data_IF_523493768014
#
_entry.id   IF_523493768014
#
_cell.length_a   1.000
_cell.length_b   1.000
_cell.length_c   1.000
_cell.angle_alpha   90.00
_cell.angle_beta   90.00
_cell.angle_gamma   90.00
#
_symmetry.space_group_name_H-M   'P 1'
#
loop_
_entity.id
_entity.type
_entity.pdbx_description
1 polymer ?
#
# COMPACT_ATOMS: atom_id res chain seq x y z
N UNK A 1 25.09 -25.17 11.46
CA UNK A 1 24.93 -23.87 10.61
C UNK A 1 23.73 -23.77 10.74
N UNK A 2 23.13 -23.02 11.52
CA UNK A 2 21.29 -22.55 11.73
C UNK A 2 21.57 -21.89 10.22
N UNK A 3 20.19 -22.13 9.70
CA UNK A 3 20.26 -20.95 8.82
C UNK A 3 20.04 -19.96 8.58
N UNK A 4 20.41 -18.75 8.00
CA UNK A 4 20.56 -17.09 8.04
C UNK A 4 18.85 -16.74 8.07
N UNK A 5 17.80 -17.89 7.56
CA UNK A 5 16.77 -17.77 7.20
C UNK A 5 15.74 -17.16 8.16
N UNK A 6 15.97 -17.88 9.19
CA UNK A 6 15.23 -17.30 10.74
C UNK A 6 14.95 -16.25 11.25
N UNK A 7 16.64 -15.03 10.57
CA UNK A 7 16.03 -13.97 10.81
C UNK A 7 15.60 -12.70 9.73
N UNK A 8 15.21 -13.04 8.95
CA UNK A 8 14.20 -12.42 7.80
C UNK A 8 13.08 -12.60 7.89
N UNK A 9 11.87 -11.61 8.17
CA UNK A 9 10.96 -11.17 8.55
C UNK A 9 10.20 -11.00 7.39
N UNK A 10 9.73 -11.89 6.46
CA UNK A 10 8.90 -11.62 4.96
C UNK A 10 7.68 -11.11 5.65
N UNK A 11 7.39 -9.89 5.49
CA UNK A 11 5.73 -9.32 5.86
C UNK A 11 5.42 -8.53 5.06
N UNK A 12 4.17 -8.69 4.21
CA UNK A 12 3.67 -7.78 3.51
C UNK A 12 2.48 -6.94 4.17
N UNK A 13 2.76 -5.95 4.28
CA UNK A 13 1.91 -4.49 5.14
C UNK A 13 1.14 -4.26 3.96
N UNK A 14 0.26 -3.18 4.58
CA UNK A 14 -0.34 -1.81 3.66
C UNK A 14 -0.45 -0.94 4.64
N UNK A 15 0.76 -0.16 4.87
CA UNK A 15 1.24 1.00 5.39
C UNK A 15 0.65 2.13 4.64
N UNK A 16 0.73 3.45 5.72
CA UNK A 16 0.73 4.19 5.54
C UNK A 16 1.73 5.48 4.59
N UNK A 17 2.55 4.66 4.85
CA UNK A 17 4.04 5.03 3.80
C UNK A 17 4.03 4.73 2.11
N UNK A 18 3.43 3.77 1.91
CA UNK A 18 2.90 2.42 1.13
C UNK A 18 1.39 3.48 0.19
N UNK A 19 0.67 3.57 0.62
CA UNK A 19 -0.41 5.05 0.22
C UNK A 19 0.41 6.27 0.01
N UNK A 20 0.86 6.99 0.91
CA UNK A 20 1.69 8.06 0.52
C UNK A 20 2.67 7.99 -0.84
N UNK A 21 3.31 6.53 -1.05
CA UNK A 21 4.37 6.55 -2.04
C UNK A 21 3.27 6.08 -3.61
N UNK A 22 2.39 5.75 -3.34
CA UNK A 22 0.82 5.46 -4.76
C UNK A 22 1.00 6.81 -4.87
N UNK A 23 -0.27 7.92 -4.11
CA UNK A 23 0.27 8.99 -4.11
C UNK A 23 0.97 9.77 -5.10
N UNK A 24 2.29 9.78 -4.71
CA UNK A 24 3.41 10.78 -5.21
C UNK A 24 3.92 9.75 -6.64
N UNK A 25 3.79 8.63 -6.82
CA UNK A 25 3.79 8.17 -7.98
C UNK A 25 2.65 8.46 -9.22
N UNK A 26 1.12 8.73 -8.72
CA UNK A 26 0.03 9.26 -9.60
C UNK A 26 0.20 10.73 -10.24
N UNK A 27 0.83 11.21 -8.82
CA UNK A 27 0.73 12.77 -9.15
C UNK A 27 2.04 13.01 -10.11
N UNK A 28 2.82 12.11 -9.56
CA UNK A 28 4.49 12.23 -10.91
C UNK A 28 3.90 11.51 -12.25
N UNK A 29 2.91 11.08 -12.59
CA UNK A 29 2.70 10.32 -13.45
C UNK A 29 1.45 10.71 -14.52
N UNK A 30 0.67 11.50 -13.86
CA UNK A 30 0.13 12.46 -14.14
C UNK A 30 0.28 13.86 -14.54
N UNK A 31 1.42 14.71 -13.91
CA UNK A 31 2.25 15.31 -13.99
C UNK A 31 3.38 15.27 -14.96
N UNK A 32 3.52 14.13 -15.63
CA UNK A 32 4.48 13.90 -17.18
C UNK A 32 3.55 13.11 -18.66
N UNK A 33 2.33 13.33 -18.02
CA UNK A 33 1.59 12.65 -19.02
C UNK A 33 1.77 11.29 -19.48
N UNK A 34 2.28 10.42 -18.47
CA UNK A 34 2.34 8.91 -18.75
C UNK A 34 0.79 8.56 -18.79
N UNK A 35 -0.45 9.44 -18.32
CA UNK A 35 -1.75 8.44 -18.13
C UNK A 35 -2.72 9.87 -18.74
N UNK A 36 -3.88 9.42 -19.19
CA UNK A 36 -5.08 9.98 -19.29
C UNK A 36 -5.57 10.61 -18.16
N UNK A 37 -5.13 10.33 -17.45
CA UNK A 37 -5.68 10.20 -15.88
C UNK A 37 -5.25 12.08 -15.35
N UNK A 38 -6.66 12.95 -15.33
CA UNK A 38 -6.06 14.09 -14.50
C UNK A 38 -6.10 14.19 -13.17
N UNK A 39 -6.74 12.97 -12.32
CA UNK A 39 -6.56 13.39 -10.87
C UNK A 39 -6.21 11.94 -10.23
N UNK A 40 -5.56 12.76 -8.80
CA UNK A 40 -5.00 11.37 -8.23
C UNK A 40 -6.16 10.58 -7.58
N UNK A 41 -6.14 9.55 -8.28
CA UNK A 41 -7.80 8.58 -7.13
C UNK A 41 -7.16 8.34 -5.86
N UNK A 42 -8.45 8.13 -5.26
CA UNK A 42 -8.35 7.89 -3.54
C UNK A 42 -8.07 6.33 -3.40
N UNK A 43 -6.84 6.07 -3.41
CA UNK A 43 -6.13 4.26 -2.99
C UNK A 43 -7.28 3.96 -1.81
N UNK A 44 -7.84 4.27 -1.44
CA UNK A 44 -8.58 3.45 -0.57
C UNK A 44 -9.73 2.88 -1.31
N UNK A 45 -10.24 3.46 -1.91
CA UNK A 45 -11.44 2.72 -3.00
C UNK A 45 -10.59 1.63 -3.35
N UNK A 46 -9.88 1.23 -3.83
CA UNK A 46 -9.50 -0.22 -4.29
C UNK A 46 -9.39 -0.95 -3.23
N UNK A 47 -8.87 -1.19 -2.10
CA UNK A 47 -8.93 -2.23 -0.80
C UNK A 47 -10.26 -2.54 -0.39
N UNK A 48 -10.06 -4.25 -0.64
CA UNK A 48 -10.47 -4.66 0.10
C UNK A 48 -10.93 -4.56 1.99
N UNK A 49 -11.09 -3.67 2.31
CA UNK A 49 -10.91 -3.66 4.05
C UNK A 49 -11.40 -5.01 4.46
N UNK A 50 -12.25 -5.37 4.21
CA UNK A 50 -13.47 -6.64 4.88
C UNK A 50 -12.55 -7.78 5.01
N UNK A 51 -11.31 -8.18 4.02
CA UNK A 51 -10.95 -9.46 4.00
C UNK A 51 -9.50 -8.77 4.91
N UNK A 52 -8.89 -8.09 4.98
CA UNK A 52 -7.89 -7.45 6.10
C UNK A 52 -8.56 -7.54 7.27
N UNK A 53 -9.76 -7.06 7.70
CA UNK A 53 -10.07 -7.52 9.18
C UNK A 53 -10.48 -8.66 9.28
N UNK A 54 -10.93 -9.69 8.41
CA UNK A 54 -11.29 -10.64 8.55
C UNK A 54 -9.51 -11.69 9.07
N UNK A 55 -8.42 -11.17 8.53
CA UNK A 55 -6.81 -12.00 8.35
C UNK A 55 -6.53 -11.56 9.80
N UNK A 56 -5.71 -10.05 9.86
CA UNK A 56 -5.45 -9.40 11.00
C UNK A 56 -5.61 -8.28 10.91
N UNK A 57 -6.85 -7.59 12.02
CA UNK A 57 -7.06 -6.54 11.87
C UNK A 57 -6.70 -5.51 12.73
N UNK A 58 -5.69 -6.16 13.90
CA UNK A 58 -4.59 -5.26 14.20
C UNK A 58 -3.07 -4.91 13.77
N UNK A 59 -3.18 -5.39 12.19
CA UNK A 59 -2.22 -5.17 11.34
C UNK A 59 -2.77 -3.81 10.76
N UNK A 60 -4.05 -3.09 10.61
CA UNK A 60 -4.53 -2.22 9.53
C UNK A 60 -4.39 -1.38 10.21
N UNK A 61 -3.08 -0.33 9.34
CA UNK A 61 -2.80 0.85 9.86
C UNK A 61 -3.25 2.07 9.36
N UNK A 62 -3.83 1.94 8.65
CA UNK A 62 -4.77 2.85 7.39
C UNK A 62 -5.70 3.61 8.38
N UNK A 63 -5.44 5.13 8.31
CA UNK A 63 -5.94 6.28 8.77
C UNK A 63 -7.26 6.63 8.00
N UNK A 64 -8.82 6.21 8.22
CA UNK A 64 -9.84 7.33 7.37
C UNK A 64 -10.24 8.65 7.73
#
# INVERSE_FOLDING_TARGET
MSAIWDDYVFEIFLDQSLLLSWEDIARWAIKNKFTDKTTVPNYLNFIYLDGLEAVKPEAITIIR
#
